data_IF_817924619411
#
_entry.id   IF_817924619411
#
_cell.length_a   1.000
_cell.length_b   1.000
_cell.length_c   1.000
_cell.angle_alpha   90.00
_cell.angle_beta   90.00
_cell.angle_gamma   90.00
#
_symmetry.space_group_name_H-M   'P 1'
#
loop_
_entity.id
_entity.type
_entity.pdbx_description
1 polymer ?
#
# COMPACT_ATOMS: atom_id res chain seq x y z
N UNK A 1 14.04 6.87 15.55
CA UNK A 1 13.95 6.69 14.65
C UNK A 1 13.56 8.16 13.83
N UNK A 2 14.03 8.22 12.75
CA UNK A 2 13.71 9.57 11.97
C UNK A 2 12.22 9.91 11.30
N UNK A 3 11.17 10.84 11.89
CA UNK A 3 9.84 10.98 11.33
C UNK A 3 9.70 10.45 10.20
N UNK A 4 10.40 10.71 9.68
CA UNK A 4 9.58 10.41 7.91
C UNK A 4 10.11 8.82 8.29
N UNK A 5 10.59 8.01 8.28
CA UNK A 5 10.67 6.49 8.19
C UNK A 5 9.59 6.26 9.30
N UNK A 6 9.35 6.43 10.45
CA UNK A 6 7.81 6.36 11.21
C UNK A 6 6.53 6.47 10.18
N UNK A 7 6.84 7.85 9.57
CA UNK A 7 5.52 8.29 8.66
C UNK A 7 5.42 6.73 7.19
N UNK A 8 6.51 6.30 7.06
CA UNK A 8 5.83 5.38 5.94
C UNK A 8 5.69 3.75 6.48
N UNK A 9 6.30 3.81 7.70
CA UNK A 9 5.94 2.52 8.46
C UNK A 9 4.76 2.66 8.95
N UNK A 10 3.87 3.60 9.11
CA UNK A 10 2.71 3.33 9.49
C UNK A 10 1.81 3.61 8.49
N UNK A 11 2.32 4.11 7.54
CA UNK A 11 1.69 4.00 5.85
C UNK A 11 1.64 2.37 5.18
N UNK A 12 2.73 1.55 5.73
CA UNK A 12 2.60 0.54 5.06
C UNK A 12 2.25 -0.61 5.91
N UNK A 13 1.97 -0.21 7.27
CA UNK A 13 0.86 -1.43 8.23
C UNK A 13 -0.58 -0.86 7.77
N UNK A 14 -1.11 0.39 7.72
CA UNK A 14 -2.33 0.80 7.10
C UNK A 14 -2.53 0.44 5.92
N UNK A 15 -1.96 0.16 4.77
CA UNK A 15 -2.01 -0.71 3.14
C UNK A 15 -1.93 -2.11 3.98
N UNK A 16 -1.20 -2.38 4.18
CA UNK A 16 -1.15 -4.01 4.48
C UNK A 16 -3.01 -4.36 5.52
N UNK A 17 -2.89 -3.73 6.79
CA UNK A 17 -4.98 -3.47 7.23
C UNK A 17 -5.44 -3.75 6.33
N UNK A 18 -5.74 -2.80 5.39
CA UNK A 18 -6.50 -2.23 4.68
C UNK A 18 -6.70 -3.44 3.53
N UNK A 19 -5.39 -4.10 3.27
CA UNK A 19 -5.63 -5.05 2.13
C UNK A 19 -6.12 -6.32 2.63
N UNK A 20 -5.65 -6.77 3.78
CA UNK A 20 -6.56 -7.87 4.46
C UNK A 20 -7.70 -7.76 4.99
N UNK A 21 -8.40 -6.65 5.18
CA UNK A 21 -9.79 -6.02 5.19
C UNK A 21 -10.66 -6.68 3.72
N UNK A 22 -9.93 -6.25 3.00
CA UNK A 22 -10.46 -6.75 1.33
C UNK A 22 -10.21 -7.72 0.81
N UNK A 23 -9.42 -8.93 1.60
CA UNK A 23 -9.29 -10.00 1.06
C UNK A 23 -9.96 -10.72 1.95
N UNK A 24 -10.15 -10.58 2.87
CA UNK A 24 -10.97 -11.39 3.83
C UNK A 24 -12.31 -12.01 2.93
N UNK A 25 -12.84 -13.36 2.99
CA UNK A 25 -13.91 -13.59 2.58
C UNK A 25 -15.44 -12.88 3.61
N UNK A 26 -16.11 -11.62 3.17
CA UNK A 26 -17.47 -11.04 4.11
C UNK A 26 -18.22 -11.83 4.13
N UNK A 27 -18.84 -12.41 5.01
CA UNK A 27 -20.11 -13.24 4.87
C UNK A 27 -21.63 -12.71 4.37
N UNK A 28 -21.37 -11.35 4.64
CA UNK A 28 -22.43 -10.00 4.35
C UNK A 28 -22.36 -9.35 2.93
N UNK A 29 -23.44 -9.36 2.31
CA UNK A 29 -22.94 -8.54 1.06
C UNK A 29 -23.17 -6.85 1.41
N UNK A 30 -23.81 -6.99 2.32
CA UNK A 30 -23.87 -5.38 2.78
C UNK A 30 -22.98 -4.94 3.44
N UNK A 31 -22.07 -5.41 4.13
CA UNK A 31 -20.78 -4.97 4.87
C UNK A 31 -19.71 -4.59 3.33
N UNK A 32 -19.68 -5.78 3.01
CA UNK A 32 -18.70 -5.75 1.28
C UNK A 32 -19.02 -4.69 0.46
N UNK A 33 -20.30 -4.29 0.44
CA UNK A 33 -20.92 -2.56 -0.34
C UNK A 33 -20.05 -1.60 0.59
N UNK A 34 -20.37 -1.54 1.76
CA UNK A 34 -19.97 -0.40 2.72
C UNK A 34 -18.56 -0.63 2.74
N UNK A 35 -17.10 -1.44 2.93
CA UNK A 35 -16.35 -1.44 3.18
C UNK A 35 -15.76 -0.81 1.30
N UNK A 36 -16.52 -1.72 0.52
CA UNK A 36 -15.89 -1.12 -1.01
C UNK A 36 -16.31 0.25 -1.46
N UNK A 37 -17.23 1.21 -0.85
CA UNK A 37 -17.95 2.21 -0.75
C UNK A 37 -16.96 3.41 -0.14
N UNK A 38 -16.42 2.97 1.05
CA UNK A 38 -15.56 3.38 1.60
C UNK A 38 -14.20 3.73 1.08
N UNK A 39 -13.17 2.80 0.36
CA UNK A 39 -12.15 2.82 -0.10
C UNK A 39 -12.40 3.43 -1.30
N UNK A 40 -13.65 3.07 -2.19
CA UNK A 40 -13.75 4.03 -3.63
C UNK A 40 -13.83 5.15 -3.19
N UNK A 41 -14.98 5.84 -2.72
CA UNK A 41 -14.98 7.01 -2.37
C UNK A 41 -13.71 8.02 -2.09
N UNK A 42 -12.52 7.33 -0.65
CA UNK A 42 -11.47 7.96 -0.58
C UNK A 42 -10.45 7.91 -1.81
N UNK A 43 -10.78 6.68 -2.41
CA UNK A 43 -10.08 7.42 -3.62
C UNK A 43 -10.70 7.98 -5.23
N UNK A 44 -11.47 8.22 -5.40
CA UNK A 44 -12.43 8.59 -6.59
C UNK A 44 -13.36 9.69 -5.91
N UNK A 45 -13.88 10.17 -5.32
CA UNK A 45 -14.24 11.44 -4.23
C UNK A 45 -13.57 12.18 -4.11
N UNK A 46 -12.17 12.38 -4.22
CA UNK A 46 -11.75 13.96 -3.65
C UNK A 46 -10.34 14.26 -4.32
N UNK A 47 -10.15 14.73 -5.05
CA UNK A 47 -9.02 14.71 -6.22
C UNK A 47 -8.12 15.70 -4.96
N UNK A 48 -8.09 16.43 -3.64
CA UNK A 48 -7.20 16.10 -2.86
C UNK A 48 -6.68 14.95 -2.30
N UNK A 49 -7.19 13.80 -1.90
CA UNK A 49 -6.92 12.91 -1.30
C UNK A 49 -5.69 12.33 -2.45
N UNK A 50 -6.41 12.19 -3.68
CA UNK A 50 -6.05 11.64 -4.98
C UNK A 50 -3.82 12.57 -5.10
N UNK A 51 -4.25 13.78 -4.91
CA UNK A 51 -2.97 14.58 -5.03
C UNK A 51 -1.85 14.19 -3.42
N UNK A 52 -2.68 13.84 -2.38
CA UNK A 52 -1.55 13.93 -1.46
C UNK A 52 -1.27 12.03 -1.15
N UNK A 53 -2.19 11.42 -2.08
CA UNK A 53 -1.77 10.14 -1.98
C UNK A 53 -0.68 9.82 -3.43
N UNK A 54 -0.62 10.54 -4.50
CA UNK A 54 0.74 10.82 -5.40
C UNK A 54 1.69 11.05 -4.89
N UNK A 55 1.71 12.47 -3.64
CA UNK A 55 2.66 13.24 -3.09
C UNK A 55 3.28 11.78 -1.87
N UNK A 56 2.54 11.00 -1.06
CA UNK A 56 3.60 10.18 -0.83
C UNK A 56 3.91 8.67 -1.19
N UNK A 57 3.40 8.21 -2.61
CA UNK A 57 3.81 7.57 -3.68
C UNK A 57 5.11 8.71 -3.71
N UNK A 58 5.19 9.55 -4.19
CA UNK A 58 6.57 10.18 -4.27
C UNK A 58 7.64 10.00 -3.84
N UNK A 59 7.25 10.50 -1.98
CA UNK A 59 7.95 10.45 -1.04
C UNK A 59 8.43 8.94 -1.05
N UNK A 60 7.53 8.11 -0.83
CA UNK A 60 8.09 6.81 -1.07
C UNK A 60 8.96 5.87 -1.77
N UNK A 61 9.10 6.81 -3.05
CA UNK A 61 9.96 5.84 -4.79
C UNK A 61 10.78 6.92 -3.93
N UNK A 62 11.24 8.35 -3.65
CA UNK A 62 12.20 9.34 -2.72
C UNK A 62 13.21 7.89 -2.01
N UNK A 63 12.50 8.06 -0.75
CA UNK A 63 12.95 7.37 0.63
C UNK A 63 13.75 6.16 -0.18
N UNK A 64 13.03 5.18 -0.52
CA UNK A 64 13.47 4.19 -1.37
C UNK A 64 14.90 4.21 -2.02
N UNK A 65 14.63 5.03 -3.14
CA UNK A 65 16.09 5.09 -3.87
C UNK A 65 16.94 5.69 -2.78
N UNK A 66 17.10 6.49 -1.79
CA UNK A 66 17.87 6.41 -1.11
C UNK A 66 18.32 5.74 -0.14
N UNK A 67 17.40 4.86 0.32
CA UNK A 67 18.17 3.62 0.78
C UNK A 67 18.35 2.98 0.13
N UNK A 68 18.25 2.60 -1.21
CA UNK A 68 18.99 1.54 -1.90
C UNK A 68 20.23 2.06 -2.44
N UNK A 69 20.45 3.24 -2.56
CA UNK A 69 21.55 4.26 -3.08
C UNK A 69 22.83 3.86 -1.76
N UNK A 70 22.09 4.24 -0.22
CA UNK A 70 22.90 3.47 0.63
C UNK A 70 23.32 2.03 0.72
N UNK A 71 22.84 1.33 0.42
CA UNK A 71 23.36 -0.16 0.93
C UNK A 71 23.94 -0.25 -0.75
N UNK A 72 24.27 -0.26 -1.83
CA UNK A 72 24.94 -0.37 -2.45
C UNK A 72 26.44 0.28 -2.41
N UNK A 73 26.32 1.54 -2.00
CA UNK A 73 27.78 2.44 -1.93
C UNK A 73 28.33 1.67 -0.65
N UNK A 74 27.39 1.25 0.41
CA UNK A 74 28.16 -0.12 1.61
C UNK A 74 28.80 -0.90 0.90
N UNK A 75 28.23 -2.01 0.56
CA UNK A 75 28.62 -3.15 -0.19
C UNK A 75 29.82 -2.72 -1.15
N UNK A 76 30.40 -1.75 -1.79
CA UNK A 76 31.16 -1.21 -2.07
C UNK A 76 32.13 -1.11 -1.23
N UNK A 77 32.42 -1.05 0.06
CA UNK A 77 33.39 -1.08 1.19
C UNK A 77 33.36 -2.23 2.04
N UNK A 78 34.46 -3.04 2.31
CA UNK A 78 34.64 -4.17 2.78
C UNK A 78 33.68 -3.57 4.22
N UNK A 79 32.93 -4.68 4.57
CA UNK A 79 32.05 -4.69 6.05
C UNK A 79 32.94 -4.95 6.84
N UNK A 80 33.84 -4.60 7.38
CA UNK A 80 34.56 -5.24 8.64
C UNK A 80 33.95 -4.34 9.55
N UNK A 81 33.93 -3.31 9.95
CA UNK A 81 33.05 -2.76 11.41
C UNK A 81 32.31 -3.24 11.53
N UNK A 82 31.64 -3.52 13.25
CA UNK A 82 30.55 -3.84 13.80
C UNK A 82 29.50 -2.69 13.67
N UNK A 83 29.48 -1.56 13.28
CA UNK A 83 29.14 -0.10 13.13
C UNK A 83 28.70 -0.26 11.45
N UNK A 84 29.70 -0.25 10.55
CA UNK A 84 29.10 -0.58 9.04
C UNK A 84 28.00 -1.50 9.01
N UNK A 85 28.44 -2.37 9.23
CA UNK A 85 27.13 -3.41 9.67
C UNK A 85 25.93 -3.33 10.31
N UNK A 86 25.35 -2.75 11.11
CA UNK A 86 24.61 -2.13 11.82
C UNK A 86 24.16 -0.99 11.21
N UNK A 87 24.26 0.01 10.58
CA UNK A 87 24.17 0.67 9.48
C UNK A 87 23.61 0.05 8.05
N UNK A 88 24.10 -0.67 7.62
CA UNK A 88 23.86 -1.95 6.10
C UNK A 88 22.62 -1.96 7.04
N UNK A 89 21.72 -3.18 8.06
CA UNK A 89 21.11 -3.44 8.58
C UNK A 89 19.82 -2.60 8.94
N UNK A 90 20.60 -1.37 9.02
CA UNK A 90 18.93 -0.17 8.63
C UNK A 90 18.95 0.24 8.12
N UNK A 91 19.57 0.44 6.59
CA UNK A 91 18.98 0.83 5.15
C UNK A 91 18.75 -0.66 4.98
N UNK A 92 18.91 -1.81 5.05
CA UNK A 92 18.25 -2.56 4.31
C UNK A 92 16.45 -2.75 4.94
N UNK A 93 16.57 -2.88 6.10
CA UNK A 93 14.67 -2.48 6.86
C UNK A 93 14.63 -1.67 6.32
N UNK A 94 14.58 -0.73 6.30
CA UNK A 94 14.22 0.20 5.41
C UNK A 94 13.88 0.45 3.98
N UNK A 95 14.59 -0.14 3.36
CA UNK A 95 14.53 -0.84 1.90
C UNK A 95 12.91 -1.63 1.45
N UNK A 96 13.56 -2.31 2.88
CA UNK A 96 12.20 -3.54 2.40
C UNK A 96 10.97 -2.08 3.32
N UNK A 97 11.02 -1.37 4.09
CA UNK A 97 9.65 -1.27 4.37
C UNK A 97 8.94 0.00 3.08
N UNK A 98 9.80 0.50 2.74
CA UNK A 98 9.53 1.12 1.38
C UNK A 98 9.61 0.58 0.29
N UNK A 99 9.70 -0.66 -0.37
CA UNK A 99 9.63 -1.53 -0.87
C UNK A 99 8.20 -2.30 -0.76
N UNK A 100 7.89 -2.78 0.09
CA UNK A 100 6.90 -3.27 0.63
C UNK A 100 5.72 -2.43 0.54
N UNK A 101 5.86 -1.19 0.87
CA UNK A 101 4.67 -0.15 0.69
C UNK A 101 4.65 0.54 -0.86
N UNK A 102 5.17 0.42 -1.27
CA UNK A 102 5.43 0.34 -2.87
C UNK A 102 4.64 -0.66 -3.73
N UNK A 103 5.00 -1.88 -3.45
CA UNK A 103 4.12 -2.99 -3.62
C UNK A 103 3.01 -3.04 -3.42
N UNK A 104 2.56 -3.06 -2.41
CA UNK A 104 0.89 -3.56 -1.40
C UNK A 104 0.55 -2.10 -1.81
N UNK A 105 1.04 -1.09 -2.40
CA UNK A 105 0.32 0.28 -2.61
C UNK A 105 -0.47 -0.16 -4.37
N UNK A 106 0.07 -0.75 -5.11
CA UNK A 106 0.05 -1.17 -6.49
C UNK A 106 -0.75 -2.54 -6.25
N UNK A 107 -0.81 -3.06 -5.31
CA UNK A 107 -1.64 -4.62 -5.26
C UNK A 107 -3.04 -3.91 -4.73
N UNK A 108 -3.22 -2.76 -3.72
CA UNK A 108 -4.50 -2.61 -2.93
C UNK A 108 -5.20 -1.28 -3.80
N UNK A 109 -4.25 -0.82 -4.84
CA UNK A 109 -5.34 -0.10 -6.23
C UNK A 109 -5.81 -1.31 -6.35
N UNK A 110 -5.36 -2.32 -7.39
CA UNK A 110 -5.95 -3.33 -8.00
C UNK A 110 -6.99 -4.51 -7.62
N UNK A 111 -7.07 -4.37 -6.86
CA UNK A 111 -7.77 -4.90 -5.64
C UNK A 111 -8.86 -4.36 -5.76
N UNK A 112 -8.66 -2.96 -4.95
CA UNK A 112 -10.22 -2.17 -5.10
C UNK A 112 -10.88 -1.95 -6.06
N UNK A 113 -10.11 -2.09 -7.58
CA UNK A 113 -10.99 -1.79 -9.04
C UNK A 113 -11.66 -3.09 -9.42
N UNK A 114 -10.63 -4.69 -8.95
CA UNK A 114 -11.15 -5.83 -9.33
C UNK A 114 -12.66 -6.06 -8.36
N UNK A 115 -12.93 -5.72 -7.10
CA UNK A 115 -14.03 -5.65 -5.90
C UNK A 115 -14.93 -4.83 -6.43
N UNK A 116 -14.85 -3.33 -7.45
CA UNK A 116 -15.75 -2.58 -7.58
C UNK A 116 -16.89 -3.36 -8.77
N UNK A 117 -15.89 -4.03 -9.77
CA UNK A 117 -16.16 -4.29 -10.76
C UNK A 117 -17.12 -5.55 -10.20
N UNK A 118 -16.74 -6.51 -9.66
CA UNK A 118 -17.43 -7.89 -9.14
C UNK A 118 -18.59 -7.27 -8.13
N UNK A 119 -19.13 -6.22 -7.66
CA UNK A 119 -19.61 -6.03 -7.25
C UNK A 119 -21.15 -5.44 -8.04
N UNK A 120 -20.50 -4.46 -8.92
CA UNK A 120 -21.31 -4.04 -10.02
C UNK A 120 -21.83 -4.93 -10.46
N UNK A 121 -21.35 -5.86 -11.32
CA UNK A 121 -21.73 -7.30 -12.16
C UNK A 121 -22.71 -7.95 -11.17
N UNK A 122 -22.41 -8.08 -9.91
CA UNK A 122 -23.18 -8.89 -9.00
C UNK A 122 -24.67 -8.26 -8.59
N UNK A 123 -24.41 -6.73 -8.82
CA UNK A 123 -26.18 -5.74 -8.67
C UNK A 123 -26.56 -6.17 -10.08
N UNK A 124 -26.20 -6.68 -11.43
CA UNK A 124 -26.80 -6.19 -12.53
C UNK A 124 -27.46 -7.81 -12.64
N UNK A 125 -26.61 -8.89 -12.18
CA UNK A 125 -27.10 -10.46 -12.30
C UNK A 125 -28.35 -10.10 -11.41
N UNK A 126 -28.29 -9.78 -9.83
CA UNK A 126 -29.63 -9.58 -9.48
C UNK A 126 -30.65 -9.20 -9.89
N UNK A 127 -30.34 -7.88 -10.60
CA UNK A 127 -31.65 -7.35 -11.09
C UNK A 127 -32.25 -7.96 -11.99
N UNK A 128 -31.79 -8.53 -13.00
CA UNK A 128 -32.15 -9.14 -14.06
C UNK A 128 -32.58 -10.56 -13.61
N UNK A 129 -32.25 -11.23 -12.79
CA UNK A 129 -33.07 -12.51 -12.10
C UNK A 129 -34.09 -11.89 -11.08
N UNK A 130 -34.40 -10.73 -10.75
CA UNK A 130 -35.82 -10.35 -10.32
C UNK A 130 -36.68 -9.88 -11.17
N UNK A 131 -36.41 -10.03 -12.57
CA UNK A 131 -37.47 -9.52 -13.80
C UNK A 131 -37.99 -11.00 -14.31
N UNK A 132 -37.31 -12.30 -14.28
CA UNK A 132 -37.75 -13.42 -14.52
C UNK A 132 -38.56 -14.46 -13.30
#
# INVERSE_FOLDING_TARGET
MDPGWLLLFILLVTEAAALSILILPMPNNTIRGWVLNFFSKTWAGSNILRYMTFFLLLLNVLYFGSSMSSIYSVEAFDLQTCEAKLDYFRHERNSYITGFGLFLFVVLQRIVMIQTQLHDTRDKVKAINKKN
#
